data_IF_467922457458
#
_entry.id   IF_467922457458
#
_cell.length_a   1.000
_cell.length_b   1.000
_cell.length_c   1.000
_cell.angle_alpha   90.00
_cell.angle_beta   90.00
_cell.angle_gamma   90.00
#
_symmetry.space_group_name_H-M   'P 1'
#
loop_
_entity.id
_entity.type
_entity.pdbx_description
1 polymer ?
#
# COMPACT_ATOMS: atom_id res chain seq x y z
N UNK A 1 31.90 56.33 -9.08
CA UNK A 1 30.75 55.89 -9.87
C UNK A 1 30.69 54.20 -9.84
N UNK A 2 30.13 53.75 -8.87
CA UNK A 2 30.34 52.10 -8.78
C UNK A 2 29.74 51.44 -9.73
N UNK A 3 29.89 50.63 -10.21
CA UNK A 3 29.61 49.60 -11.32
C UNK A 3 30.01 48.35 -10.93
N UNK A 4 29.85 47.44 -9.71
CA UNK A 4 29.97 46.17 -10.19
C UNK A 4 28.56 45.23 -11.21
N UNK A 5 28.83 44.56 -11.51
CA UNK A 5 28.04 43.46 -11.65
C UNK A 5 28.08 42.90 -13.22
N UNK A 6 28.89 41.69 -13.39
CA UNK A 6 28.25 40.46 -13.96
C UNK A 6 29.25 39.03 -13.82
N UNK A 7 28.78 38.72 -12.23
CA UNK A 7 29.56 36.90 -12.52
C UNK A 7 28.65 36.31 -12.82
N UNK A 8 29.11 35.67 -13.73
CA UNK A 8 28.36 34.31 -14.58
C UNK A 8 27.57 33.72 -13.39
N UNK A 9 26.36 33.09 -12.59
CA UNK A 9 25.57 32.29 -12.17
C UNK A 9 25.84 31.21 -13.33
N UNK A 10 26.61 30.20 -13.29
CA UNK A 10 26.41 29.29 -13.84
C UNK A 10 25.06 28.56 -12.29
N UNK A 11 23.81 28.37 -13.20
CA UNK A 11 22.83 28.00 -12.69
C UNK A 11 23.17 26.08 -13.01
N UNK A 12 23.75 25.58 -11.31
CA UNK A 12 24.11 24.63 -11.11
C UNK A 12 21.58 23.73 -11.67
N UNK A 13 21.82 23.17 -12.11
CA UNK A 13 20.84 22.36 -11.99
C UNK A 13 21.29 21.39 -10.76
N UNK A 14 20.88 22.08 -9.68
CA UNK A 14 20.83 20.93 -8.67
C UNK A 14 19.66 20.28 -8.75
N UNK A 15 20.23 18.98 -9.34
CA UNK A 15 18.70 18.12 -9.00
C UNK A 15 18.57 17.76 -7.92
N UNK A 16 17.74 18.11 -7.27
CA UNK A 16 16.95 18.16 -5.79
C UNK A 16 16.65 16.43 -6.20
N UNK A 17 17.22 15.32 -5.35
CA UNK A 17 16.87 14.48 -5.31
C UNK A 17 15.18 14.05 -5.24
N UNK A 18 14.79 13.16 -6.29
CA UNK A 18 13.27 12.95 -6.17
C UNK A 18 12.42 12.58 -5.53
N UNK A 19 13.47 12.00 -4.52
CA UNK A 19 13.31 11.27 -2.87
C UNK A 19 13.88 11.85 -2.23
N UNK A 20 13.57 12.77 -0.88
CA UNK A 20 14.17 13.14 0.33
C UNK A 20 14.77 12.09 0.97
N UNK A 21 15.78 12.15 1.54
CA UNK A 21 16.92 11.66 2.48
C UNK A 21 16.18 11.43 3.51
N UNK A 22 15.30 12.03 3.79
CA UNK A 22 14.55 12.07 4.99
C UNK A 22 13.14 11.06 4.54
N UNK A 23 12.63 10.64 3.54
CA UNK A 23 11.69 9.39 2.86
C UNK A 23 12.52 8.06 2.93
N UNK A 24 14.05 8.23 2.82
CA UNK A 24 14.47 6.76 2.49
C UNK A 24 14.96 6.58 4.10
N UNK A 25 14.96 7.75 5.29
CA UNK A 25 15.20 7.00 6.49
C UNK A 25 13.76 6.88 6.88
N UNK A 26 12.57 7.46 7.12
CA UNK A 26 11.31 7.29 7.40
C UNK A 26 11.10 6.20 6.52
N UNK A 27 11.16 5.93 5.38
CA UNK A 27 10.16 5.03 4.76
C UNK A 27 9.33 3.52 5.02
N UNK A 28 10.23 3.14 6.18
CA UNK A 28 9.67 1.82 6.80
C UNK A 28 8.04 2.50 7.56
N UNK A 29 8.12 3.44 8.29
CA UNK A 29 7.29 3.98 9.40
C UNK A 29 6.09 4.68 7.92
N UNK A 30 6.26 5.14 7.11
CA UNK A 30 5.40 5.17 5.72
C UNK A 30 4.68 4.24 5.35
N UNK A 31 5.20 2.93 4.91
CA UNK A 31 4.91 2.26 4.06
C UNK A 31 4.38 0.87 5.08
N UNK A 32 5.43 1.00 6.00
CA UNK A 32 5.32 -0.74 6.64
C UNK A 32 3.91 -0.68 7.37
N UNK A 33 2.63 0.63 7.97
CA UNK A 33 1.41 0.28 8.66
C UNK A 33 0.32 0.20 7.78
N UNK A 34 0.37 0.71 6.41
CA UNK A 34 -0.52 0.97 5.64
C UNK A 34 -0.65 -0.78 4.88
N UNK A 35 0.76 -1.09 4.29
CA UNK A 35 0.92 -2.75 3.92
C UNK A 35 0.25 -3.50 5.17
N UNK A 36 0.85 -3.50 6.25
CA UNK A 36 0.46 -4.62 7.40
C UNK A 36 -1.13 -4.39 7.72
N UNK A 37 -1.39 -3.22 7.75
CA UNK A 37 -2.97 -3.38 7.57
C UNK A 37 -3.66 -3.91 6.14
N UNK A 38 -3.00 -3.91 5.36
CA UNK A 38 -3.76 -4.54 4.23
C UNK A 38 -3.35 -5.66 4.13
N UNK A 39 -2.22 -6.65 4.44
CA UNK A 39 -2.57 -7.89 4.83
C UNK A 39 -3.05 -8.69 5.75
N UNK A 40 -3.84 -7.79 6.80
CA UNK A 40 -4.67 -7.92 7.94
C UNK A 40 -6.21 -8.31 6.97
N UNK A 41 -6.27 -7.17 6.04
CA UNK A 41 -7.87 -6.82 5.04
C UNK A 41 -7.63 -8.23 4.56
N UNK A 42 -6.86 -8.55 3.75
CA UNK A 42 -6.38 -9.35 2.73
C UNK A 42 -7.08 -11.24 3.37
N UNK A 43 -6.21 -10.87 4.63
CA UNK A 43 -5.84 -12.18 5.54
C UNK A 43 -7.62 -12.50 5.99
N UNK A 44 -8.15 -11.29 6.59
CA UNK A 44 -9.69 -11.53 7.12
C UNK A 44 -10.50 -12.14 5.89
N UNK A 45 -10.52 -11.63 4.56
CA UNK A 45 -11.28 -11.71 3.45
C UNK A 45 -11.47 -13.17 3.24
N UNK A 46 -9.72 -13.42 2.86
CA UNK A 46 -9.48 -14.66 2.25
C UNK A 46 -9.64 -15.77 3.52
N UNK A 47 -9.70 -15.90 4.46
CA UNK A 47 -10.29 -16.82 5.73
C UNK A 47 -11.81 -16.94 5.56
N UNK A 48 -12.60 -15.75 5.36
CA UNK A 48 -13.62 -15.91 5.25
C UNK A 48 -13.97 -16.75 4.09
N UNK A 49 -13.54 -16.83 2.63
CA UNK A 49 -14.15 -17.31 1.48
C UNK A 49 -13.25 -18.70 1.69
N UNK A 50 -12.61 -18.84 2.71
CA UNK A 50 -12.16 -20.45 2.56
C UNK A 50 -13.02 -21.01 3.76
N UNK A 51 -13.46 -20.02 4.87
CA UNK A 51 -14.70 -20.29 5.37
C UNK A 51 -15.91 -20.87 5.06
N UNK A 52 -16.43 -20.18 4.18
CA UNK A 52 -17.66 -20.34 3.35
C UNK A 52 -17.74 -21.14 2.41
N UNK A 53 -16.48 -21.56 1.71
CA UNK A 53 -16.41 -23.01 0.79
C UNK A 53 -16.25 -24.01 1.83
N UNK A 54 -15.33 -24.11 2.80
CA UNK A 54 -15.45 -25.22 3.60
C UNK A 54 -16.64 -25.50 4.25
N UNK A 55 -17.77 -24.47 4.50
CA UNK A 55 -19.21 -24.94 5.22
C UNK A 55 -19.78 -25.12 4.02
N UNK A 56 -20.22 -24.71 2.82
CA UNK A 56 -20.39 -25.25 1.62
C UNK A 56 -20.12 -26.95 1.40
N UNK A 57 -18.81 -27.34 1.28
CA UNK A 57 -18.56 -28.66 1.43
C UNK A 57 -19.32 -29.76 2.26
N UNK A 58 -18.91 -29.54 3.92
CA UNK A 58 -19.42 -30.02 4.77
C UNK A 58 -20.74 -30.20 4.67
N UNK A 59 -21.82 -29.13 4.46
CA UNK A 59 -23.22 -28.95 4.03
C UNK A 59 -23.72 -30.02 2.63
N UNK A 60 -22.90 -30.20 2.24
CA UNK A 60 -22.87 -30.81 0.76
C UNK A 60 -23.41 -30.22 -0.59
N UNK A 61 -23.61 -28.91 -0.13
CA UNK A 61 -23.90 -28.28 -1.48
C UNK A 61 -22.53 -28.26 -2.48
N UNK A 62 -21.55 -28.27 -2.46
CA UNK A 62 -20.53 -28.16 -2.98
C UNK A 62 -20.06 -29.87 -3.44
N UNK A 63 -19.30 -30.38 -4.33
CA UNK A 63 -18.88 -31.75 -4.25
C UNK A 63 -17.45 -31.72 -3.91
N UNK A 64 -16.61 -30.89 -4.07
CA UNK A 64 -15.57 -30.47 -3.50
C UNK A 64 -14.63 -29.44 -3.01
N UNK A 65 -14.03 -28.92 -1.99
CA UNK A 65 -13.36 -28.23 -1.62
C UNK A 65 -12.17 -27.48 -2.78
N UNK A 66 -12.11 -27.00 -3.14
CA UNK A 66 -11.32 -25.98 -3.97
C UNK A 66 -10.99 -24.20 -3.79
N UNK A 67 -10.09 -23.63 -3.73
CA UNK A 67 -9.72 -22.98 -3.92
C UNK A 67 -9.63 -22.41 -5.38
N UNK A 68 -10.04 -21.14 -5.97
CA UNK A 68 -9.69 -21.02 -7.61
C UNK A 68 -8.99 -19.84 -7.36
N UNK A 69 -8.10 -19.22 -8.41
CA UNK A 69 -7.17 -17.56 -8.06
C UNK A 69 -8.01 -16.18 -8.01
N UNK A 70 -9.12 -16.58 -8.51
CA UNK A 70 -10.36 -15.73 -8.40
C UNK A 70 -10.79 -15.70 -6.83
N UNK A 71 -10.62 -16.40 -6.07
CA UNK A 71 -10.36 -16.51 -4.28
C UNK A 71 -9.66 -15.20 -4.12
N UNK A 72 -8.46 -15.38 -4.55
CA UNK A 72 -7.16 -14.66 -4.09
C UNK A 72 -7.14 -13.44 -4.77
N UNK A 73 -7.89 -12.98 -5.79
CA UNK A 73 -8.47 -11.57 -6.46
C UNK A 73 -9.24 -11.09 -5.37
N UNK A 74 -10.44 -11.44 -4.72
CA UNK A 74 -11.35 -10.83 -4.23
C UNK A 74 -11.05 -10.52 -2.66
N UNK A 75 -10.10 -11.32 -1.96
CA UNK A 75 -8.99 -11.01 -1.17
C UNK A 75 -8.14 -9.99 -1.30
N UNK A 76 -7.70 -9.66 -2.56
CA UNK A 76 -6.99 -8.20 -2.41
C UNK A 76 -7.90 -6.90 -2.53
N UNK A 77 -8.99 -6.84 -2.37
CA UNK A 77 -9.82 -5.95 -2.10
C UNK A 77 -10.05 -6.01 -0.56
N UNK A 78 -9.84 -6.88 0.18
CA UNK A 78 -9.31 -6.42 1.62
C UNK A 78 -8.18 -5.99 1.94
N UNK A 79 -7.28 -5.93 0.99
CA UNK A 79 -5.77 -5.31 0.97
C UNK A 79 -5.66 -4.41 0.59
N UNK A 80 -7.05 -3.48 -0.42
CA UNK A 80 -6.82 -2.23 -1.20
C UNK A 80 -7.70 -1.65 0.51
N UNK A 81 -8.77 -2.43 1.02
CA UNK A 81 -9.27 -1.23 1.77
C UNK A 81 -8.67 -1.32 3.38
N UNK A 82 -7.84 -2.04 3.48
CA UNK A 82 -7.07 -2.26 4.65
C UNK A 82 -6.14 -1.35 4.04
N UNK A 83 -5.07 -1.34 3.29
CA UNK A 83 -4.20 -0.28 3.51
C UNK A 83 -4.49 1.16 2.66
N UNK A 84 -6.09 1.12 1.95
CA UNK A 84 -6.27 2.45 1.82
C UNK A 84 -7.00 3.32 3.11
N UNK A 85 -7.18 2.53 4.14
CA UNK A 85 -7.77 2.83 5.38
C UNK A 85 -6.65 3.52 5.91
N UNK A 86 -5.11 2.89 5.62
CA UNK A 86 -4.24 4.04 6.93
C UNK A 86 -3.38 4.77 6.08
N UNK A 87 -3.68 4.66 4.63
CA UNK A 87 -2.94 5.63 3.94
C UNK A 87 -3.63 7.04 3.97
N UNK A 88 -5.34 6.90 4.08
CA UNK A 88 -6.29 8.03 4.22
C UNK A 88 -6.06 8.91 5.60
N UNK A 89 -5.13 7.99 6.87
CA UNK A 89 -5.34 7.99 8.18
C UNK A 89 -3.92 8.85 7.98
N UNK A 90 -2.90 8.50 7.26
CA UNK A 90 -1.81 9.66 7.09
C UNK A 90 -1.97 10.80 6.17
N UNK A 91 -2.91 10.85 5.24
CA UNK A 91 -2.86 12.55 3.87
C UNK A 91 -3.85 13.09 5.45
N UNK A 92 -4.76 12.76 6.01
CA UNK A 92 -5.63 13.49 6.77
C UNK A 92 -5.36 14.40 8.49
N UNK A 93 -3.95 13.65 8.24
CA UNK A 93 -3.28 14.03 9.52
C UNK A 93 -2.48 15.33 9.33
N UNK A 94 -2.14 15.57 7.66
CA UNK A 94 -1.18 16.40 7.61
C UNK A 94 -2.75 18.00 7.44
#
# INVERSE_FOLDING_TARGET
METTTQERTNTELVTKPLISEEFKNNFNEIIVPPLSNGLMGFSAIFSLIIFAKLFGYIIGTNDSFVVLYMDVIYSLTGFLLGAGSKFLEFFGKE
#
